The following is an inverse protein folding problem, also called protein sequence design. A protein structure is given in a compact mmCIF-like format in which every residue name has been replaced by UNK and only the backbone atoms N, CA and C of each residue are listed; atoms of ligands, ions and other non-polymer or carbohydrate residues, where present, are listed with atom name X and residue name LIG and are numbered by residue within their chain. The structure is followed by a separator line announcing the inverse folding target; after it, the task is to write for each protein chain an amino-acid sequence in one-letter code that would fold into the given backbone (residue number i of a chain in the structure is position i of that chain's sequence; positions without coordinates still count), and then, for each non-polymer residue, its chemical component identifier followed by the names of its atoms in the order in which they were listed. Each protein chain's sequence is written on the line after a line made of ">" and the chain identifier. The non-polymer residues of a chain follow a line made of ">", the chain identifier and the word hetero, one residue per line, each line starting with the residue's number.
data_IF_997769113581
#
_entry.id   IF_997769113581
#
_cell.length_a   1.000
_cell.length_b   1.000
_cell.length_c   1.000
_cell.angle_alpha   90.00
_cell.angle_beta   90.00
_cell.angle_gamma   90.00
#
_symmetry.space_group_name_H-M   'P 1'
#
loop_
_entity.id
_entity.type
_entity.pdbx_description
1 polymer ?
#
# COMPACT_ATOMS: atom_id res chain seq x y z
N UNK A 1 33.14 -30.46 16.77
CA UNK A 1 31.85 -30.91 16.79
C UNK A 1 30.93 -30.85 17.86
N UNK A 2 30.49 -29.27 17.98
CA UNK A 2 29.41 -28.96 19.20
C UNK A 2 28.18 -28.32 18.56
N UNK A 3 27.14 -29.10 18.48
CA UNK A 3 25.64 -27.90 18.44
C UNK A 3 25.82 -26.79 17.03
N UNK A 4 25.18 -27.31 15.83
CA UNK A 4 23.53 -27.88 15.95
C UNK A 4 22.44 -27.36 16.87
N UNK A 5 22.61 -25.74 17.63
CA UNK A 5 21.37 -25.59 18.05
C UNK A 5 21.30 -23.75 17.98
N UNK A 6 21.16 -23.28 17.00
CA UNK A 6 20.67 -21.98 16.09
C UNK A 6 20.19 -22.07 15.03
N UNK A 7 19.48 -23.29 14.90
CA UNK A 7 18.14 -23.79 13.68
C UNK A 7 16.59 -23.23 14.58
N UNK A 8 16.77 -22.34 14.99
CA UNK A 8 15.32 -21.56 15.94
C UNK A 8 14.99 -20.60 15.52
N UNK A 9 14.11 -19.71 14.92
CA UNK A 9 13.67 -18.24 14.70
C UNK A 9 14.63 -17.72 13.47
N UNK A 10 14.08 -18.32 12.23
CA UNK A 10 14.14 -17.44 10.98
C UNK A 10 13.20 -18.03 9.96
N UNK A 11 11.78 -17.83 10.93
CA UNK A 11 10.11 -18.00 10.47
C UNK A 11 10.33 -17.64 8.88
N UNK A 12 9.58 -18.25 7.84
CA UNK A 12 9.80 -17.88 6.56
C UNK A 12 9.45 -17.04 6.26
N UNK A 13 9.87 -16.02 5.87
CA UNK A 13 9.45 -14.94 4.86
C UNK A 13 9.74 -15.79 3.42
N UNK A 14 8.20 -15.97 3.74
CA UNK A 14 7.57 -15.87 1.89
C UNK A 14 7.96 -15.03 0.83
N UNK A 15 8.50 -15.51 -0.44
CA UNK A 15 8.84 -14.33 -0.98
C UNK A 15 7.72 -13.77 -1.35
N UNK A 16 7.84 -12.25 -1.51
CA UNK A 16 6.83 -11.96 -1.71
C UNK A 16 6.84 -11.89 -3.39
N UNK A 17 5.92 -11.94 -3.62
CA UNK A 17 5.66 -12.58 -5.42
C UNK A 17 5.79 -11.81 -6.04
N UNK A 18 6.07 -11.95 -7.05
CA UNK A 18 6.30 -10.14 -8.13
C UNK A 18 5.15 -10.19 -8.48
N UNK A 19 4.29 -10.02 -8.34
CA UNK A 19 2.64 -9.77 -8.64
C UNK A 19 2.97 -8.77 -6.93
N UNK A 20 3.07 -9.02 -5.80
CA UNK A 20 2.89 -8.07 -4.83
C UNK A 20 4.24 -6.99 -4.95
N UNK A 21 5.30 -7.21 -5.67
CA UNK A 21 6.34 -6.28 -5.68
C UNK A 21 5.76 -5.31 -6.69
N UNK A 22 5.15 -5.61 -7.57
CA UNK A 22 4.30 -4.98 -8.61
C UNK A 22 3.52 -4.03 -8.17
N UNK A 23 2.86 -5.06 -7.53
CA UNK A 23 1.52 -3.78 -6.29
C UNK A 23 2.19 -3.02 -5.34
N UNK A 24 3.23 -3.08 -5.06
CA UNK A 24 3.93 -2.34 -3.89
C UNK A 24 4.74 -1.15 -4.95
N UNK A 25 5.71 -0.99 -6.00
CA UNK A 25 5.86 -0.73 -6.70
C UNK A 25 4.61 0.64 -7.20
N UNK A 26 3.75 -0.32 -7.74
CA UNK A 26 2.19 0.94 -8.54
C UNK A 26 2.43 1.52 -7.10
N UNK A 27 1.98 1.31 -5.80
CA UNK A 27 1.07 2.28 -4.72
C UNK A 27 2.46 3.28 -4.52
N UNK A 28 3.43 3.07 -4.66
CA UNK A 28 4.70 4.56 -4.61
C UNK A 28 4.41 5.12 -5.87
N UNK A 29 4.24 4.77 -7.13
CA UNK A 29 4.36 6.09 -7.91
C UNK A 29 2.61 6.57 -7.96
N UNK A 30 1.70 5.73 -7.73
CA UNK A 30 0.33 6.22 -7.55
C UNK A 30 0.17 7.43 -6.77
N UNK A 31 0.87 7.01 -5.36
CA UNK A 31 1.22 8.13 -4.01
C UNK A 31 1.98 8.96 -4.58
N UNK A 32 3.61 9.54 -5.16
CA UNK A 32 3.81 10.42 -5.74
C UNK A 32 3.14 11.20 -6.66
N UNK A 33 2.43 10.13 -7.39
CA UNK A 33 1.53 11.25 -8.52
C UNK A 33 0.10 11.67 -8.09
N UNK A 34 -0.33 11.38 -6.75
CA UNK A 34 -1.33 11.49 -6.03
C UNK A 34 -0.58 13.00 -5.27
N UNK A 35 0.37 13.14 -4.85
CA UNK A 35 1.44 14.26 -4.23
C UNK A 35 1.03 13.95 -2.41
N UNK A 36 0.79 12.75 -2.94
CA UNK A 36 0.32 12.04 -0.80
C UNK A 36 1.37 11.53 0.02
N UNK A 37 1.76 11.91 1.32
CA UNK A 37 2.36 11.45 2.26
C UNK A 37 2.09 10.30 2.29
N UNK A 38 3.20 9.33 3.37
CA UNK A 38 2.85 7.79 3.88
C UNK A 38 1.59 7.84 5.02
N UNK A 39 1.66 9.44 5.83
CA UNK A 39 1.00 9.57 6.83
C UNK A 39 -0.24 9.83 6.33
N UNK A 40 -0.43 10.64 5.02
CA UNK A 40 -1.94 10.66 4.84
C UNK A 40 -2.53 9.51 3.65
N UNK A 41 -1.63 8.36 3.69
CA UNK A 41 -1.93 7.11 2.59
C UNK A 41 -2.23 6.36 4.04
N UNK A 42 -1.70 6.25 5.02
CA UNK A 42 -1.57 5.41 6.38
C UNK A 42 -2.63 5.89 7.15
N UNK A 43 -3.43 7.46 7.31
CA UNK A 43 -4.89 7.24 7.68
C UNK A 43 -5.95 6.79 6.54
N UNK A 44 -5.85 7.06 5.56
CA UNK A 44 -6.67 6.56 4.15
C UNK A 44 -6.94 4.93 4.87
N UNK A 45 -5.95 4.47 4.86
CA UNK A 45 -6.26 2.68 5.48
C UNK A 45 -6.26 2.46 6.31
N UNK A 46 -6.44 3.37 7.36
CA UNK A 46 -6.44 2.99 8.86
C UNK A 46 -4.83 2.27 9.31
N UNK A 47 -4.08 2.60 8.89
CA UNK A 47 -2.34 2.35 9.03
C UNK A 47 -1.62 3.64 9.53
N UNK A 48 -0.93 2.99 10.63
CA UNK A 48 0.27 3.82 10.90
C UNK A 48 1.88 4.50 9.33
N UNK A 49 1.81 5.47 9.63
CA UNK A 49 3.02 5.72 8.69
C UNK A 49 4.13 4.69 8.70
N UNK A 50 4.26 3.94 9.70
CA UNK A 50 5.21 2.91 9.79
C UNK A 50 4.86 1.68 9.44
N UNK A 51 3.89 1.68 9.36
CA UNK A 51 2.88 -0.16 8.87
C UNK A 51 2.67 0.72 7.04
N UNK A 52 2.87 1.50 6.69
CA UNK A 52 2.91 1.70 5.17
C UNK A 52 3.98 1.81 4.93
N UNK A 53 4.89 2.57 5.42
CA UNK A 53 6.80 2.19 5.35
C UNK A 53 7.18 0.83 4.86
N UNK A 54 6.71 -0.21 6.33
CA UNK A 54 7.11 -1.57 6.27
C UNK A 54 6.69 -2.45 4.66
N UNK A 55 5.33 -1.84 4.40
CA UNK A 55 4.65 -2.65 3.47
C UNK A 55 5.63 -2.18 1.89
N UNK A 56 6.15 -0.83 1.97
CA UNK A 56 6.06 -0.34 0.84
C UNK A 56 7.99 -0.86 0.79
N UNK A 57 8.70 -0.82 1.81
CA UNK A 57 9.68 -2.09 2.23
C UNK A 57 9.79 -3.48 1.55
N UNK A 58 9.04 -3.65 1.15
CA UNK A 58 8.01 -5.12 1.13
C UNK A 58 7.90 -6.54 2.27
N UNK A 59 9.15 -5.58 3.72
CA UNK A 59 8.58 -6.36 5.14
C UNK A 59 7.23 -6.91 5.22
N UNK A 60 6.23 -6.59 5.03
CA UNK A 60 4.58 -6.49 5.00
C UNK A 60 4.14 -6.93 4.17
N UNK A 61 3.22 -8.04 3.85
CA UNK A 61 2.42 -7.73 3.04
C UNK A 61 0.78 -7.07 2.78
N UNK A 62 0.58 -6.10 1.34
CA UNK A 62 -0.55 -6.07 1.72
C UNK A 62 -2.04 -6.99 2.02
N UNK A 63 -3.09 -6.57 2.64
CA UNK A 63 -3.76 -6.92 3.03
C UNK A 63 -4.62 -6.62 1.71
N UNK A 64 -5.85 -8.23 1.24
CA UNK A 64 -6.93 -7.67 0.08
C UNK A 64 -7.71 -6.55 0.87
N UNK A 65 -7.75 -6.51 1.81
CA UNK A 65 -8.76 -5.31 2.07
C UNK A 65 -7.60 -3.55 1.94
N UNK A 66 -6.39 -3.62 2.19
CA UNK A 66 -5.31 -2.74 1.86
C UNK A 66 -5.29 -2.15 0.82
N UNK A 67 -5.46 -3.36 -0.37
CA UNK A 67 -5.25 -3.47 -2.11
C UNK A 67 -6.52 -2.78 -2.22
N UNK A 68 -8.04 -2.71 -2.03
CA UNK A 68 -9.12 -2.02 -2.27
C UNK A 68 -9.11 -1.15 -2.09
N UNK A 69 -8.88 -1.06 -0.72
CA UNK A 69 -8.84 0.99 -0.19
C UNK A 69 -7.84 1.65 -0.88
N UNK A 70 -6.64 0.88 -1.42
CA UNK A 70 -5.99 1.90 -2.31
C UNK A 70 -6.40 1.47 -3.71
N UNK A 71 -7.15 1.22 -3.99
CA UNK A 71 -7.18 0.83 -5.86
C UNK A 71 -8.79 1.93 -5.63
N UNK A 72 -9.37 2.16 -4.47
CA UNK A 72 -10.68 2.94 -4.32
C UNK A 72 -10.07 4.49 -4.28
N UNK A 73 -8.95 4.52 -3.55
CA UNK A 73 -8.24 6.43 -3.78
C UNK A 73 -7.59 6.62 -4.78
N UNK A 74 -6.89 5.95 -5.67
CA UNK A 74 -6.16 5.62 -7.03
C UNK A 74 -7.72 5.94 -8.21
N UNK A 75 -8.62 5.10 -8.00
CA UNK A 75 -10.04 4.64 -8.65
C UNK A 75 -9.25 3.87 -9.72
N UNK A 76 -8.52 2.99 -9.49
CA UNK A 76 -7.51 2.11 -10.30
C UNK A 76 -8.35 0.51 -9.47
N UNK A 77 -8.72 -0.43 -10.61
CA UNK A 77 -8.40 -1.78 -10.09
C UNK A 77 -7.35 -1.85 -9.15
N UNK A 78 -7.11 -3.14 -8.55
CA UNK A 78 -5.92 -3.48 -7.46
C UNK A 78 -5.26 -4.63 -8.29
N UNK A 79 -6.01 -5.31 -9.32
CA UNK A 79 -5.06 -6.06 -10.68
C UNK A 79 -4.67 -5.27 -11.54
N UNK A 80 -4.76 -4.02 -11.85
CA UNK A 80 -4.35 -3.04 -13.08
C UNK A 80 -2.99 -2.56 -12.37
N UNK A 81 -3.16 -2.63 -11.19
CA UNK A 81 -1.95 -1.82 -10.11
C UNK A 81 -0.85 -3.15 -10.64
N UNK A 82 -1.45 -3.89 -10.14
CA UNK A 82 -0.36 -5.29 -9.75
C UNK A 82 0.12 -5.81 -11.48
N UNK A 83 -0.65 -5.58 -12.58
CA UNK A 83 -0.10 -6.12 -13.58
C UNK A 83 1.24 -4.90 -14.16
N UNK A 84 1.38 -3.81 -13.64
CA UNK A 84 2.35 -3.17 -13.92
C UNK A 84 2.04 -1.43 -13.68
N UNK A 85 3.15 -1.01 -14.04
CA UNK A 85 2.88 0.55 -14.16
C UNK A 85 2.54 0.97 -15.85
N UNK A 86 1.66 2.22 -15.61
CA UNK A 86 0.96 2.12 -17.18
C UNK A 86 0.04 3.47 -17.31
N UNK A 87 -0.34 3.60 -18.33
CA UNK A 87 -1.11 5.49 -18.52
C UNK A 87 -1.89 5.35 -17.89
N UNK A 88 -2.68 4.34 -16.58
CA UNK A 88 -3.20 4.77 -15.14
C UNK A 88 -2.93 5.69 -14.93
N UNK A 89 -1.21 5.82 -14.32
CA UNK A 89 -0.58 6.90 -13.76
C UNK A 89 -0.96 7.80 -13.99
N UNK A 90 -1.17 8.24 -15.06
CA UNK A 90 -1.32 9.74 -16.04
C UNK A 90 -3.07 10.05 -15.38
N UNK A 91 -3.75 9.01 -15.11
CA UNK A 91 -5.27 9.83 -14.73
C UNK A 91 -5.51 9.73 -13.52
N UNK A 92 -4.74 9.56 -12.37
CA UNK A 92 -4.46 9.97 -11.09
C UNK A 92 -4.36 11.62 -11.21
N UNK A 93 -5.44 12.18 -10.46
CA UNK A 93 -5.33 13.59 -10.30
C UNK A 93 -5.35 13.96 -8.67
N UNK A 94 -4.29 14.62 -8.48
CA UNK A 94 -4.13 15.20 -6.94
C UNK A 94 -5.07 15.62 -6.12
N UNK A 95 -5.82 16.55 -6.80
CA UNK A 95 -7.15 17.46 -6.00
C UNK A 95 -8.65 15.99 -5.83
N UNK A 96 -8.28 14.98 -6.60
CA UNK A 96 -9.80 14.71 -6.56
C UNK A 96 -9.25 13.40 -5.32
N UNK A 97 -7.56 13.00 -5.12
CA UNK A 97 -7.41 11.72 -3.93
C UNK A 97 -7.01 12.32 -3.08
N UNK A 98 -6.80 13.84 -2.84
CA UNK A 98 -7.24 14.41 -1.69
C UNK A 98 -8.66 14.39 -0.97
N UNK A 99 -9.43 14.87 -2.06
CA UNK A 99 -10.63 14.93 -1.58
C UNK A 99 -11.30 13.39 -0.96
N UNK A 100 -11.07 12.64 -1.68
CA UNK A 100 -11.20 10.99 -1.42
C UNK A 100 -10.55 10.99 0.31
N UNK A 101 -9.78 11.70 1.00
CA UNK A 101 -8.90 11.48 1.92
C UNK A 101 -9.56 12.34 2.48
N UNK A 102 -10.32 13.47 2.02
CA UNK A 102 -10.40 14.52 3.48
C UNK A 102 -12.32 13.86 3.92
N UNK A 103 -12.85 13.13 3.04
CA UNK A 103 -14.28 12.69 2.63
C UNK A 103 -14.44 11.75 4.02
N UNK A 104 -13.40 10.81 4.20
CA UNK A 104 -12.99 10.21 5.10
C UNK A 104 -13.19 10.51 6.60
N UNK A 105 -12.72 11.98 6.47
CA UNK A 105 -12.60 12.69 7.89
C UNK A 105 -14.16 13.02 8.42
N UNK A 106 -15.28 13.08 7.89
CA UNK A 106 -16.47 13.93 7.95
C UNK A 106 -17.14 12.32 8.17
N UNK A 107 -16.72 11.49 7.94
CA UNK A 107 -17.77 10.16 7.90
C UNK A 107 -17.37 9.28 9.52
N UNK A 108 -16.62 9.72 10.16
CA UNK A 108 -16.06 9.59 11.56
C UNK A 108 -16.85 10.32 12.55
N UNK A 109 -16.67 11.52 12.13
CA UNK A 109 -17.60 12.44 13.03
C UNK A 109 -18.99 12.97 12.71
N UNK A 110 -19.86 12.09 12.14
CA UNK A 110 -21.20 11.80 12.06
C UNK A 110 -21.94 11.02 12.42
N UNK A 111 -20.87 9.95 13.64
CA UNK A 111 -21.23 8.61 13.79
C UNK A 111 -21.29 9.01 15.44
#
# INVERSE_FOLDING_TARGET
>A
MIAMERVSKQSGREAVTDLELRFIEAVEHGRVRAEITYEQLGRYLGLSKSQVSKRQDGQIKYAVRDMYYVGRLFDIDPLTMAAGLGDWLNNIKPEEVQARIDDLREGDTRA
#
